data_IF_072014529368
#
_entry.id   IF_072014529368
#
_cell.length_a   1.000
_cell.length_b   1.000
_cell.length_c   1.000
_cell.angle_alpha   90.00
_cell.angle_beta   90.00
_cell.angle_gamma   90.00
#
_symmetry.space_group_name_H-M   'P 1'
#
loop_
_entity.id
_entity.type
_entity.pdbx_description
1 polymer ?
#
# COMPACT_ATOMS: atom_id res chain seq x y z
N UNK A 1 0.06 -12.65 -24.78
CA UNK A 1 0.83 -12.31 -23.63
C UNK A 1 1.67 -12.90 -22.91
N UNK A 2 3.07 -12.95 -23.97
CA UNK A 2 3.83 -14.03 -23.03
C UNK A 2 4.86 -13.38 -22.21
N UNK A 3 4.91 -11.85 -22.14
CA UNK A 3 6.18 -11.44 -22.29
C UNK A 3 6.06 -10.75 -20.06
N UNK A 4 4.46 -10.61 -20.18
CA UNK A 4 4.08 -9.56 -18.62
C UNK A 4 4.21 -10.78 -17.34
N UNK A 5 3.96 -12.28 -17.84
CA UNK A 5 4.03 -13.36 -17.11
C UNK A 5 5.50 -13.90 -16.60
N UNK A 6 6.48 -13.15 -17.44
CA UNK A 6 8.16 -13.54 -17.22
C UNK A 6 8.53 -12.52 -16.31
N UNK A 7 7.60 -11.24 -15.93
CA UNK A 7 8.33 -10.06 -14.70
C UNK A 7 7.84 -10.68 -13.56
N UNK A 8 8.73 -10.81 -12.53
CA UNK A 8 8.66 -11.51 -11.21
C UNK A 8 8.40 -10.71 -9.94
N UNK A 9 9.32 -9.21 -9.95
CA UNK A 9 9.78 -8.84 -9.09
C UNK A 9 9.51 -7.35 -9.78
N UNK A 10 8.85 -6.38 -9.04
CA UNK A 10 8.60 -4.88 -9.55
C UNK A 10 8.90 -3.96 -8.12
N UNK A 11 9.50 -3.38 -8.49
CA UNK A 11 9.50 -1.71 -7.43
C UNK A 11 8.93 -0.81 -7.79
N UNK A 12 8.01 -0.03 -7.22
CA UNK A 12 7.55 1.57 -7.61
C UNK A 12 7.82 2.18 -6.17
N UNK A 13 7.46 3.42 -6.98
CA UNK A 13 7.48 4.58 -5.75
C UNK A 13 5.60 4.55 -5.82
N UNK A 14 5.23 4.53 -4.31
CA UNK A 14 3.77 4.79 -4.35
C UNK A 14 3.02 5.72 -4.53
N UNK A 15 3.89 6.57 -5.53
CA UNK A 15 3.00 7.77 -6.11
C UNK A 15 1.47 7.64 -6.74
N UNK A 16 0.13 8.83 -6.57
CA UNK A 16 -0.80 8.32 -7.70
C UNK A 16 0.25 8.40 -9.01
N UNK A 17 -0.67 7.90 -9.96
CA UNK A 17 -0.30 8.50 -11.23
C UNK A 17 -1.48 9.43 -12.46
N UNK A 18 -1.00 10.57 -12.31
CA UNK A 18 -1.73 11.20 -12.93
C UNK A 18 -1.36 11.71 -13.85
N UNK A 19 -2.38 11.52 -15.15
CA UNK A 19 -2.23 11.26 -16.44
C UNK A 19 -2.92 12.75 -17.17
N UNK A 20 -2.33 13.53 -17.95
CA UNK A 20 -3.04 14.29 -18.59
C UNK A 20 -3.60 13.75 -20.36
N UNK A 21 -4.86 13.99 -20.39
CA UNK A 21 -5.77 13.39 -21.07
C UNK A 21 -5.68 14.57 -22.54
N UNK A 22 -5.59 15.58 -22.45
CA UNK A 22 -5.50 16.53 -23.71
C UNK A 22 -4.47 17.33 -23.42
N UNK A 23 -4.55 18.34 -24.32
CA UNK A 23 -3.56 19.81 -24.15
C UNK A 23 -3.43 20.85 -23.42
N UNK A 24 -4.29 20.52 -22.75
CA UNK A 24 -4.79 21.45 -21.32
C UNK A 24 -4.36 20.45 -19.74
N UNK A 25 -3.67 21.17 -18.90
CA UNK A 25 -3.22 20.97 -17.60
C UNK A 25 -4.41 20.52 -16.75
N UNK A 26 -5.78 20.90 -17.38
CA UNK A 26 -7.21 20.90 -16.68
C UNK A 26 -7.66 19.23 -16.30
N UNK A 27 -7.13 18.82 -17.84
CA UNK A 27 -8.17 17.67 -17.77
C UNK A 27 -7.49 15.97 -17.79
N UNK A 28 -6.88 16.33 -16.57
CA UNK A 28 -5.86 15.03 -16.05
C UNK A 28 -7.05 13.91 -15.25
N UNK A 29 -6.56 12.41 -15.43
CA UNK A 29 -6.65 11.52 -14.55
C UNK A 29 -6.21 10.98 -13.72
N UNK A 30 -6.54 11.03 -12.73
CA UNK A 30 -5.36 10.28 -11.36
C UNK A 30 -5.83 8.68 -11.55
N UNK A 31 -5.09 8.12 -11.43
CA UNK A 31 -5.24 6.30 -10.82
C UNK A 31 -4.53 5.89 -10.06
N UNK A 32 -5.21 5.58 -8.45
CA UNK A 32 -4.51 5.21 -7.70
C UNK A 32 -3.51 3.84 -8.40
N UNK A 33 -2.77 3.35 -7.73
CA UNK A 33 -1.30 2.37 -7.92
C UNK A 33 -2.41 0.87 -7.90
N UNK A 34 -3.42 0.95 -7.47
CA UNK A 34 -4.38 -0.50 -7.14
C UNK A 34 -4.96 -0.45 -8.77
N UNK A 35 -5.39 0.52 -9.28
CA UNK A 35 -5.83 0.41 -10.74
C UNK A 35 -5.28 0.59 -11.60
N UNK A 36 -3.50 1.41 -11.59
CA UNK A 36 -2.74 1.06 -12.57
C UNK A 36 -2.28 -0.42 -13.01
N UNK A 37 -2.29 -1.54 -11.66
CA UNK A 37 -1.89 -2.62 -11.44
C UNK A 37 -3.07 -3.18 -12.72
N UNK A 38 -4.58 -3.25 -12.52
CA UNK A 38 -5.46 -3.73 -13.26
C UNK A 38 -5.74 -3.41 -14.90
N UNK A 39 -4.24 -2.85 -15.25
CA UNK A 39 -4.11 -2.24 -16.71
C UNK A 39 -3.20 -3.78 -17.12
N UNK A 40 -2.67 -4.35 -16.41
CA UNK A 40 -1.46 -5.07 -16.95
C UNK A 40 -1.50 -6.76 -16.73
N UNK A 41 -3.19 -6.91 -16.80
CA UNK A 41 -3.88 -7.93 -17.05
C UNK A 41 -2.42 -9.40 -17.85
N UNK A 42 -2.01 -9.79 -16.59
CA UNK A 42 -1.29 -11.08 -16.65
C UNK A 42 0.34 -10.58 -16.18
N UNK A 43 0.33 -9.91 -15.39
CA UNK A 43 1.17 -9.94 -14.53
C UNK A 43 1.31 -11.50 -13.00
N UNK A 44 2.44 -11.56 -13.21
CA UNK A 44 2.22 -12.84 -11.71
C UNK A 44 3.53 -12.85 -11.30
N UNK A 45 3.56 -11.34 -10.31
CA UNK A 45 4.80 -10.89 -9.78
C UNK A 45 5.09 -12.19 -7.95
N UNK A 46 6.14 -12.65 -7.95
CA UNK A 46 6.69 -13.07 -6.82
C UNK A 46 6.52 -12.08 -5.74
N UNK A 47 6.68 -11.08 -6.33
CA UNK A 47 7.03 -9.86 -5.41
C UNK A 47 6.88 -8.57 -5.39
N UNK A 48 6.12 -7.74 -4.79
CA UNK A 48 5.64 -6.49 -5.47
C UNK A 48 5.93 -5.31 -4.42
N UNK A 49 6.91 -4.51 -4.51
CA UNK A 49 7.51 -3.84 -3.66
C UNK A 49 6.91 -2.33 -4.07
N UNK A 50 6.51 -1.62 -2.95
CA UNK A 50 5.84 -0.29 -2.99
C UNK A 50 6.54 0.40 -2.11
N UNK A 51 7.38 1.65 -2.75
CA UNK A 51 7.95 2.40 -1.32
C UNK A 51 7.17 4.01 -1.41
N UNK A 52 6.91 4.31 -0.19
CA UNK A 52 6.51 5.40 -0.17
C UNK A 52 7.13 6.63 -0.26
N UNK A 53 6.74 8.37 -0.98
CA UNK A 53 7.34 9.09 -0.98
C UNK A 53 7.56 9.84 0.30
N UNK A 54 6.97 9.38 1.40
CA UNK A 54 6.82 9.80 2.61
C UNK A 54 6.16 11.62 2.60
N UNK A 55 5.58 11.69 1.88
CA UNK A 55 5.15 13.46 1.74
C UNK A 55 4.05 13.66 1.63
N UNK A 56 3.12 12.43 1.56
CA UNK A 56 1.92 12.53 2.08
C UNK A 56 1.05 11.23 2.90
N UNK A 57 0.01 11.75 4.02
CA UNK A 57 -0.88 11.56 4.48
C UNK A 57 -1.63 10.11 4.08
N UNK A 58 -0.96 9.27 2.78
CA UNK A 58 -2.12 8.32 2.07
C UNK A 58 -1.50 7.15 1.78
N UNK A 59 -0.45 6.85 2.59
CA UNK A 59 0.28 5.56 3.07
C UNK A 59 -0.65 4.30 3.50
N UNK A 60 -1.50 4.98 4.07
CA UNK A 60 -2.73 3.99 4.72
C UNK A 60 -3.52 3.75 3.72
N UNK A 61 -4.27 4.81 2.94
CA UNK A 61 -5.39 4.26 1.63
C UNK A 61 -4.69 3.50 0.98
N UNK A 62 -3.71 4.16 0.72
CA UNK A 62 -2.46 3.07 -0.68
C UNK A 62 -2.32 1.74 -0.55
N UNK A 63 -1.90 1.65 0.83
CA UNK A 63 -1.95 -0.21 0.99
C UNK A 63 -3.03 -0.55 1.82
N UNK A 64 -4.15 0.17 2.17
CA UNK A 64 -5.74 -0.54 2.26
C UNK A 64 -5.93 -0.85 0.94
N UNK A 65 -6.04 -0.09 0.14
CA UNK A 65 -6.57 -0.36 -1.23
C UNK A 65 -6.09 -1.75 -2.36
N UNK A 66 -4.28 -1.61 -1.93
CA UNK A 66 -3.71 -2.44 -2.63
C UNK A 66 -4.37 -3.89 -2.04
N UNK A 67 -4.38 -3.57 -0.38
CA UNK A 67 -4.71 -5.36 -0.26
C UNK A 67 -6.05 -5.57 0.12
N UNK A 68 -7.24 -4.67 -0.46
CA UNK A 68 -8.56 -4.75 -0.59
C UNK A 68 -8.67 -5.39 -2.12
N UNK A 69 -8.24 -4.97 -3.19
CA UNK A 69 -8.64 -4.82 -4.22
C UNK A 69 -6.93 -4.79 -5.16
N UNK A 70 -5.99 -5.02 -4.88
CA UNK A 70 -4.78 -5.56 -5.76
C UNK A 70 -4.42 -6.89 -5.83
N UNK A 71 -4.37 -7.18 -7.08
CA UNK A 71 -4.30 -8.71 -7.71
C UNK A 71 -2.67 -8.72 -8.49
N UNK A 72 -2.21 -9.90 -8.65
CA UNK A 72 -1.25 -9.70 -9.44
C UNK A 72 0.09 -9.98 -8.58
N UNK A 73 0.10 -10.24 -7.74
CA UNK A 73 1.18 -10.61 -6.78
C UNK A 73 1.10 -12.10 -5.82
N UNK A 74 2.34 -12.54 -5.43
CA UNK A 74 2.02 -13.53 -3.94
C UNK A 74 2.63 -12.80 -3.00
N UNK A 75 3.39 -11.96 -2.91
CA UNK A 75 3.97 -11.10 -1.69
C UNK A 75 4.16 -9.64 -2.35
N UNK A 76 3.76 -8.85 -1.52
CA UNK A 76 3.43 -7.36 -1.16
C UNK A 76 4.23 -6.58 0.14
N UNK A 77 5.60 -5.66 -0.66
CA UNK A 77 6.24 -5.17 0.31
C UNK A 77 5.77 -4.01 0.44
N UNK A 78 5.45 -3.17 1.27
CA UNK A 78 5.27 -1.47 1.13
C UNK A 78 5.76 -0.57 2.51
N UNK A 79 6.86 -0.41 1.93
CA UNK A 79 7.64 0.63 2.52
C UNK A 79 7.35 1.91 2.85
N UNK A 80 7.27 2.51 4.64
CA UNK A 80 6.58 3.72 4.92
C UNK A 80 8.09 4.03 5.17
N UNK A 81 8.32 5.36 4.86
CA UNK A 81 9.27 5.94 5.38
C UNK A 81 9.44 6.49 7.27
N UNK A 82 8.12 6.84 7.34
CA UNK A 82 8.01 7.40 8.39
C UNK A 82 7.26 6.34 9.03
N UNK A 83 6.58 5.79 10.56
CA UNK A 83 6.11 4.76 11.05
C UNK A 83 4.63 5.80 11.58
N UNK A 84 4.77 6.97 11.86
CA UNK A 84 3.34 7.45 12.13
C UNK A 84 2.40 7.49 10.99
N UNK A 85 2.43 6.89 9.86
CA UNK A 85 1.59 6.98 8.86
C UNK A 85 0.97 6.07 8.84
N UNK A 86 1.45 5.24 9.84
CA UNK A 86 0.39 3.60 10.01
C UNK A 86 -0.01 3.41 11.83
N UNK A 87 0.13 4.65 12.18
CA UNK A 87 -0.10 4.76 13.40
C UNK A 87 -1.96 5.08 13.44
N UNK A 88 -2.29 5.32 14.79
CA UNK A 88 -3.79 5.94 14.53
C UNK A 88 -4.39 7.10 14.55
N UNK A 89 -3.20 7.80 14.52
CA UNK A 89 -3.46 8.97 14.74
C UNK A 89 -3.81 9.42 12.85
N UNK A 90 -5.09 10.48 12.95
CA UNK A 90 -4.89 11.14 11.51
C UNK A 90 -4.30 12.12 12.02
N UNK A 91 -3.61 12.95 10.63
CA UNK A 91 -2.90 13.71 10.67
C UNK A 91 -4.41 14.78 10.41
N UNK A 92 -4.20 15.84 11.17
CA UNK A 92 -5.56 16.90 11.49
C UNK A 92 -5.50 17.37 10.13
N UNK A 93 -3.95 17.32 9.00
CA UNK A 93 -3.84 18.58 8.76
C UNK A 93 -4.25 18.41 6.96
N UNK A 94 -5.06 16.71 6.84
CA UNK A 94 -5.11 16.36 5.28
C UNK A 94 -6.84 17.07 5.12
N UNK A 95 -6.65 17.87 4.19
CA UNK A 95 -7.24 18.67 3.33
C UNK A 95 -8.70 17.77 3.63
N UNK A 96 -9.45 18.02 4.40
CA UNK A 96 -11.21 17.42 4.55
C UNK A 96 -12.44 17.47 2.84
N UNK A 97 -11.35 17.88 1.95
CA UNK A 97 -12.42 18.45 0.95
C UNK A 97 -11.80 17.54 -0.36
N UNK A 98 -11.06 16.55 -0.55
CA UNK A 98 -10.70 16.04 -1.26
C UNK A 98 -10.64 14.19 -1.69
N UNK A 99 -11.03 13.78 0.26
CA UNK A 99 -10.83 11.98 0.43
C UNK A 99 -12.45 12.06 1.21
N UNK A 100 -13.27 11.50 0.44
CA UNK A 100 -14.49 10.85 1.07
C UNK A 100 -14.48 9.90 1.65
N UNK A 101 -13.36 9.42 2.01
CA UNK A 101 -13.35 8.13 3.47
C UNK A 101 -12.74 8.60 4.94
N UNK A 102 -13.22 9.06 5.61
CA UNK A 102 -13.44 9.37 6.82
C UNK A 102 -13.46 8.21 7.80
N UNK A 103 -12.55 6.80 7.46
CA UNK A 103 -12.41 5.70 7.77
C UNK A 103 -11.45 6.15 8.70
N UNK A 104 -12.29 5.66 10.21
CA UNK A 104 -10.97 5.84 11.35
C UNK A 104 -10.22 4.54 11.28
N UNK A 105 -8.28 4.62 10.94
CA UNK A 105 -7.56 3.37 11.04
C UNK A 105 -7.90 2.14 12.23
N UNK A 106 -8.10 1.26 11.16
CA UNK A 106 -8.36 0.19 12.06
C UNK A 106 -7.02 -0.90 12.54
N UNK A 107 -7.18 -1.51 13.93
CA UNK A 107 -6.01 -2.23 14.54
C UNK A 107 -5.07 -2.91 13.43
N UNK A 108 -4.53 -2.74 13.35
CA UNK A 108 -3.28 -3.59 12.57
C UNK A 108 -2.25 -4.43 13.19
N UNK A 109 -1.97 -5.77 12.84
CA UNK A 109 -2.42 -6.53 11.03
C UNK A 109 -3.79 -6.65 10.91
N UNK A 110 -4.39 -6.56 12.83
CA UNK A 110 -5.36 -7.81 12.63
C UNK A 110 -6.34 -7.54 11.38
N UNK A 111 -6.51 -6.13 10.90
CA UNK A 111 -7.77 -6.13 10.14
C UNK A 111 -7.38 -6.28 8.71
N UNK A 112 -5.97 -5.94 8.45
CA UNK A 112 -5.60 -6.50 7.04
C UNK A 112 -5.33 -8.05 6.94
N UNK A 113 -5.35 -8.38 8.23
CA UNK A 113 -5.49 -9.85 8.28
C UNK A 113 -6.67 -10.64 7.37
N UNK A 114 -7.48 -9.92 8.31
CA UNK A 114 -9.30 -10.30 7.86
C UNK A 114 -9.66 -9.84 7.03
N UNK A 115 -8.97 -8.85 6.34
CA UNK A 115 -9.37 -8.45 4.77
C UNK A 115 -8.71 -9.66 3.65
N UNK A 116 -7.20 -10.21 4.23
CA UNK A 116 -6.64 -10.83 3.23
C UNK A 116 -7.51 -12.47 3.31
N UNK A 117 -7.76 -12.92 4.40
CA UNK A 117 -8.62 -14.03 5.20
C UNK A 117 -10.41 -14.22 4.01
N UNK A 118 -10.70 -12.55 3.93
CA UNK A 118 -11.92 -12.72 3.10
C UNK A 118 -12.17 -12.77 1.56
N UNK A 119 -11.20 -12.09 1.19
CA UNK A 119 -10.26 -12.13 0.02
C UNK A 119 -9.85 -13.48 -0.77
N UNK A 120 -9.07 -13.74 0.13
CA UNK A 120 -8.17 -14.79 -0.48
C UNK A 120 -8.56 -16.22 -0.03
N UNK A 121 -9.12 -16.12 1.08
CA UNK A 121 -9.63 -17.60 1.18
C UNK A 121 -8.30 -17.78 2.87
N UNK A 122 -9.09 -18.04 4.28
CA UNK A 122 -8.49 -18.54 5.19
C UNK A 122 -7.89 -19.67 4.99
N UNK A 123 -8.23 -20.85 3.88
CA UNK A 123 -7.70 -21.99 3.96
C UNK A 123 -6.13 -21.41 2.95
N UNK A 124 -6.24 -20.44 2.55
CA UNK A 124 -4.64 -20.39 1.89
C UNK A 124 -3.62 -19.89 2.92
N UNK A 125 -4.11 -19.35 3.78
CA UNK A 125 -3.35 -19.19 4.97
C UNK A 125 -2.30 -17.61 5.21
N UNK A 126 -2.82 -16.69 4.02
CA UNK A 126 -2.71 -15.35 3.69
C UNK A 126 -2.11 -14.95 5.42
N UNK A 127 -1.24 -13.47 5.24
CA UNK A 127 -0.66 -13.15 6.53
C UNK A 127 0.06 -11.90 5.86
N UNK A 128 -0.18 -10.79 7.37
CA UNK A 128 0.27 -9.65 7.12
C UNK A 128 1.26 -9.77 8.57
N UNK A 129 2.59 -9.26 8.24
CA UNK A 129 3.45 -8.99 9.14
C UNK A 129 4.40 -7.42 8.94
N UNK A 130 4.29 -6.48 9.98
CA UNK A 130 4.47 -4.96 9.99
C UNK A 130 6.25 -5.21 10.49
N UNK A 131 7.08 -5.18 10.10
CA UNK A 131 8.33 -4.77 10.81
C UNK A 131 9.00 -3.64 10.82
N UNK A 132 9.83 -2.73 11.89
CA UNK A 132 10.37 -1.25 12.14
C UNK A 132 11.40 -1.57 12.10
N UNK A 133 12.30 -0.49 11.04
CA UNK A 133 13.59 -0.61 11.16
C UNK A 133 13.97 -0.18 12.79
N UNK A 134 15.24 -0.70 13.21
CA UNK A 134 16.43 -0.05 13.84
C UNK A 134 17.11 1.02 14.17
N UNK A 135 17.33 1.19 12.86
CA UNK A 135 18.45 2.19 12.46
C UNK A 135 17.64 3.51 11.63
N UNK A 136 17.91 4.62 12.32
CA UNK A 136 17.19 5.76 12.16
C UNK A 136 17.92 6.66 11.38
N UNK A 137 16.99 6.96 9.90
CA UNK A 137 17.21 7.70 8.68
C UNK A 137 18.32 6.78 7.82
N UNK A 138 18.52 5.50 8.10
CA UNK A 138 18.87 4.81 7.05
C UNK A 138 17.21 4.41 5.87
N UNK A 139 17.53 4.87 4.83
CA UNK A 139 16.21 4.00 3.90
C UNK A 139 16.55 3.06 3.59
N UNK A 140 15.80 2.02 3.51
CA UNK A 140 15.56 0.68 2.99
C UNK A 140 16.34 -0.42 4.21
N UNK A 141 16.14 0.47 5.35
CA UNK A 141 17.13 -0.78 6.83
C UNK A 141 16.23 -1.34 6.82
N UNK A 142 14.92 -1.26 6.34
CA UNK A 142 13.80 -2.06 6.96
C UNK A 142 13.49 -3.99 6.00
N UNK A 143 14.36 -3.06 5.10
CA UNK A 143 14.09 -4.92 4.32
C UNK A 143 15.34 -5.70 4.78
N UNK A 144 16.41 -5.29 5.30
CA UNK A 144 17.08 -6.42 5.66
C UNK A 144 16.79 -7.01 6.99
N UNK A 145 16.58 -8.13 7.68
CA UNK A 145 16.23 -9.07 9.00
C UNK A 145 17.39 -8.73 9.94
N UNK A 146 18.78 -8.17 9.72
CA UNK A 146 19.27 -8.01 10.63
C UNK A 146 19.31 -6.30 11.69
N UNK A 147 18.02 -5.48 10.50
CA UNK A 147 17.58 -4.14 11.21
C UNK A 147 16.28 -4.01 11.43
N UNK A 148 15.35 -4.96 11.29
CA UNK A 148 14.31 -5.12 11.80
C UNK A 148 13.58 -5.66 13.02
N UNK A 149 12.81 -4.99 13.18
CA UNK A 149 12.13 -5.87 14.09
C UNK A 149 10.48 -5.58 14.03
N UNK A 150 9.86 -7.28 14.43
CA UNK A 150 8.18 -7.67 14.12
C UNK A 150 7.36 -6.40 15.29
N UNK A 151 6.61 -5.56 14.93
CA UNK A 151 5.58 -4.86 15.72
C UNK A 151 4.17 -5.56 15.67
N UNK A 152 3.76 -4.76 16.46
CA UNK A 152 1.81 -4.90 16.39
C UNK A 152 1.34 -3.60 16.91
N UNK A 153 0.23 -2.69 16.15
CA UNK A 153 -0.42 -1.91 16.89
C UNK A 153 -0.83 -2.12 18.22
N UNK A 154 -0.56 -1.66 19.28
CA UNK A 154 -1.30 -1.80 20.45
C UNK A 154 -2.76 -1.42 20.46
N UNK A 155 -3.53 -2.30 20.64
CA UNK A 155 -5.27 -1.85 20.84
C UNK A 155 -4.60 -1.50 22.29
N UNK A 156 -5.52 -0.24 22.62
CA UNK A 156 -5.54 -0.05 24.12
C UNK A 156 -6.36 -1.10 24.82
N UNK A 157 -5.89 -1.72 25.89
CA UNK A 157 -6.66 -2.66 26.40
C UNK A 157 -7.97 -1.37 27.04
N UNK A 158 -9.14 -2.09 26.95
CA UNK A 158 -11.17 -1.96 27.10
C UNK A 158 -10.69 -1.43 28.88
N UNK A 159 -10.46 -0.15 29.44
CA UNK A 159 -10.82 0.17 30.31
C UNK A 159 -11.30 1.82 30.16
N UNK A 160 -12.70 1.93 29.49
CA UNK A 160 -13.75 2.63 30.11
C UNK A 160 -14.25 2.63 28.29
N UNK A 161 -15.97 2.67 28.54
CA UNK A 161 -16.73 3.09 27.64
C UNK A 161 -16.71 4.42 27.10
N UNK A 162 -15.94 4.60 26.27
CA UNK A 162 -16.19 6.02 25.39
C UNK A 162 -16.71 5.97 24.83
N UNK A 163 -17.91 7.39 24.84
CA UNK A 163 -19.28 7.58 23.95
C UNK A 163 -18.87 7.84 22.80
N UNK A 164 -19.23 7.23 21.77
CA UNK A 164 -18.85 6.95 20.32
C UNK A 164 -18.78 8.22 19.02
N UNK A 165 -18.50 9.41 20.00
CA UNK A 165 -18.70 10.81 19.32
C UNK A 165 -18.65 11.96 20.03
N UNK A 166 -17.64 12.15 20.85
CA UNK A 166 -17.44 13.30 21.49
C UNK A 166 -15.78 13.61 21.78
N UNK A 167 -15.15 12.54 21.83
CA UNK A 167 -13.66 12.60 22.22
C UNK A 167 -13.01 12.65 21.03
N UNK A 168 -11.98 13.81 20.55
CA UNK A 168 -11.26 13.80 20.05
C UNK A 168 -9.47 13.03 20.21
N UNK A 169 -9.68 11.85 19.81
CA UNK A 169 -8.44 10.90 20.36
C UNK A 169 -7.20 11.53 21.06
N UNK A 170 -7.28 11.71 22.12
CA UNK A 170 -5.02 11.26 22.58
C UNK A 170 -4.97 10.19 22.22
N UNK A 171 -3.62 9.55 21.96
CA UNK A 171 -3.08 8.72 20.42
C UNK A 171 -3.21 7.48 21.66
N UNK A 172 -3.13 6.19 20.53
CA UNK A 172 -2.80 5.16 20.98
C UNK A 172 -1.25 5.55 21.28
N UNK A 173 -0.38 5.30 22.55
CA UNK A 173 0.62 5.25 23.04
C UNK A 173 1.70 6.05 21.85
N UNK A 174 2.23 7.41 22.45
CA UNK A 174 2.95 8.13 21.17
C UNK A 174 3.96 7.81 21.04
N UNK A 175 4.62 7.20 19.96
CA UNK A 175 5.89 6.67 19.81
C UNK A 175 6.90 7.86 20.36
N UNK A 176 7.92 7.46 20.71
CA UNK A 176 8.82 8.41 21.59
C UNK A 176 9.18 9.50 20.21
N UNK A 177 9.16 10.23 19.71
CA UNK A 177 9.66 11.18 18.14
C UNK A 177 10.77 10.71 17.54
N UNK A 178 11.48 9.87 18.59
CA UNK A 178 12.70 9.26 17.61
C UNK A 178 12.18 7.96 16.72
N UNK A 179 11.32 6.96 17.57
CA UNK A 179 10.81 5.79 17.06
C UNK A 179 9.45 6.19 15.59
N UNK A 180 9.14 7.69 15.68
CA UNK A 180 8.29 7.88 14.71
C UNK A 180 8.90 7.90 13.18
N UNK A 181 10.43 8.59 13.57
CA UNK A 181 10.93 8.66 12.26
C UNK A 181 11.90 7.40 11.66
N UNK A 182 11.33 6.49 12.11
CA UNK A 182 11.52 4.80 11.54
C UNK A 182 11.28 4.54 10.26
N UNK A 183 11.29 3.83 9.87
CA UNK A 183 10.99 3.37 8.73
C UNK A 183 10.09 1.86 9.09
N UNK A 184 9.38 1.84 8.37
CA UNK A 184 8.30 0.82 8.64
C UNK A 184 7.72 -0.21 7.15
N UNK A 185 8.30 -1.55 7.14
CA UNK A 185 7.47 -2.37 6.31
C UNK A 185 6.39 -3.32 6.57
N UNK A 186 5.55 -3.02 5.79
CA UNK A 186 4.60 -4.09 5.80
C UNK A 186 4.49 -5.58 4.73
N UNK A 187 4.49 -6.51 5.30
CA UNK A 187 4.75 -7.55 4.58
C UNK A 187 3.49 -8.19 4.55
N UNK A 188 2.48 -8.58 2.83
CA UNK A 188 1.40 -9.34 2.39
C UNK A 188 1.40 -10.33 2.04
N UNK A 189 1.48 -11.56 2.42
CA UNK A 189 1.53 -13.10 1.56
C UNK A 189 -0.29 -13.48 1.48
N UNK A 190 -0.07 -13.70 0.38
CA UNK A 190 -1.31 -14.72 0.02
C UNK A 190 -1.43 -16.22 -0.04
N UNK A 191 -0.26 -16.56 0.51
CA UNK A 191 -0.34 -17.97 1.08
C UNK A 191 -0.35 -19.25 -0.38
N UNK A 192 -0.60 -20.28 -0.20
CA UNK A 192 0.43 -21.08 -0.79
C UNK A 192 -0.66 -22.16 -2.10
N UNK A 193 -1.80 -21.09 -2.46
CA UNK A 193 -2.50 -21.57 -3.33
C UNK A 193 -2.96 -20.55 -4.60
N UNK A 194 -2.67 -19.07 -4.11
CA UNK A 194 -2.97 -18.29 -5.02
C UNK A 194 -2.07 -17.77 -6.07
N UNK A 195 -2.02 -18.11 -7.32
CA UNK A 195 -1.53 -17.94 -8.66
C UNK A 195 -2.11 -16.31 -8.67
N UNK A 196 -0.66 -15.50 -8.26
CA UNK A 196 -1.32 -13.93 -8.97
C UNK A 196 -1.70 -13.26 -10.32
N UNK A 197 -2.63 -13.94 -10.96
CA UNK A 197 -3.16 -13.30 -11.76
C UNK A 197 -4.40 -12.45 -11.62
N UNK A 198 -4.22 -11.06 -12.43
CA UNK A 198 -4.88 -10.50 -12.56
C UNK A 198 -6.01 -10.30 -13.15
N UNK A 199 -7.33 -10.19 -12.61
CA UNK A 199 -9.22 -9.71 -13.03
C UNK A 199 -8.89 -8.89 -13.82
N UNK A 200 -9.56 -9.19 -15.00
CA UNK A 200 -9.83 -8.31 -16.21
C UNK A 200 -11.16 -6.88 -15.61
N UNK A 201 -10.43 -5.84 -16.01
CA UNK A 201 -11.54 -4.67 -15.68
C UNK A 201 -12.75 -5.21 -16.66
N UNK A 202 -14.17 -4.83 -15.94
CA UNK A 202 -15.43 -4.69 -17.12
C UNK A 202 -15.24 -3.94 -17.95
N UNK A 203 -15.06 -4.00 -19.47
CA UNK A 203 -15.08 -3.49 -20.46
C UNK A 203 -16.02 -2.16 -20.86
N UNK A 204 -16.25 -1.16 -20.10
CA UNK A 204 -16.46 0.07 -20.49
C UNK A 204 -15.89 1.25 -21.12
N UNK A 205 -14.48 1.12 -21.07
CA UNK A 205 -13.79 2.32 -20.92
C UNK A 205 -12.33 1.85 -22.49
N UNK A 206 -12.93 2.32 -24.04
CA UNK A 206 -11.63 2.24 -24.76
C UNK A 206 -10.55 3.18 -24.22
N UNK A 207 -9.57 2.74 -23.72
CA UNK A 207 -7.97 3.38 -23.20
C UNK A 207 -7.22 3.41 -24.74
N UNK A 208 -6.77 4.77 -24.65
CA UNK A 208 -5.65 4.34 -25.77
C UNK A 208 -4.48 4.16 -25.83
N UNK A 209 -4.26 3.79 -27.47
CA UNK A 209 -2.24 3.09 -26.96
C UNK A 209 -1.90 3.89 -26.64
N UNK A 210 -1.23 5.40 -26.25
CA UNK A 210 -0.56 5.99 -26.00
C UNK A 210 -0.78 5.93 -23.99
N UNK A 211 -1.68 5.95 -24.02
CA UNK A 211 -2.08 5.28 -22.34
C UNK A 211 -1.45 4.20 -21.61
N UNK A 212 -1.71 3.12 -22.48
CA UNK A 212 -1.14 1.49 -22.51
C UNK A 212 0.16 2.10 -22.32
N UNK A 213 1.18 2.76 -23.22
CA UNK A 213 2.23 3.09 -23.70
C UNK A 213 2.67 3.84 -22.47
N UNK A 214 2.16 4.66 -21.75
CA UNK A 214 2.25 5.69 -20.85
C UNK A 214 2.68 4.78 -19.64
N UNK A 215 1.45 3.94 -19.35
CA UNK A 215 1.76 3.38 -17.89
C UNK A 215 2.46 2.00 -17.68
N UNK A 216 2.68 1.65 -19.35
CA UNK A 216 3.96 0.49 -19.55
C UNK A 216 5.21 1.16 -18.87
N UNK A 217 5.23 2.15 -19.87
CA UNK A 217 6.68 3.06 -19.77
C UNK A 217 6.95 3.36 -18.41
N UNK A 218 5.71 3.99 -17.56
CA UNK A 218 6.56 4.32 -16.27
C UNK A 218 6.38 3.39 -15.53
N UNK A 219 5.94 2.43 -15.30
CA UNK A 219 5.91 0.66 -14.83
C UNK A 219 7.96 0.23 -15.07
N UNK A 220 8.16 0.46 -16.58
CA UNK A 220 9.16 0.06 -17.79
C UNK A 220 10.18 1.18 -16.65
N UNK A 221 10.11 2.18 -16.65
CA UNK A 221 11.48 2.88 -16.42
C UNK A 221 11.43 2.71 -14.98
N UNK A 222 10.19 1.93 -13.64
CA UNK A 222 10.47 1.88 -12.29
C UNK A 222 11.34 0.38 -11.89
N UNK A 223 10.99 -0.27 -13.20
CA UNK A 223 11.96 -2.06 -13.65
C UNK A 223 13.10 -1.65 -14.24
N UNK A 224 13.70 -0.75 -14.70
CA UNK A 224 15.21 -0.65 -15.25
C UNK A 224 15.41 0.09 -14.57
N UNK A 225 15.46 0.97 -13.38
CA UNK A 225 16.28 1.32 -11.91
C UNK A 225 16.81 0.49 -11.49
N UNK A 226 16.40 -1.17 -11.24
CA UNK A 226 16.23 -1.61 -10.52
C UNK A 226 17.49 -3.30 -10.62
N UNK A 227 17.85 -3.05 -11.72
CA UNK A 227 19.42 -4.11 -11.98
C UNK A 227 20.52 -3.41 -11.29
#
# INVERSE_FOLDING_TARGET
MATLSKIRHVRVLGTEFYFFTGPSDRDGVSYALVQALKLLPGLQLDTFTVLSPGEDDYDYEVLDDLIEYGDGWKELRFICQVSSQLGYEFSDNVYRYKHSRNYPRKPQPAHWASVMNTRDGIQNQPSVTIYRSVRLGEPCSVMHEATRVIIEQMVLKEKEPVTFAERRYPPATPLKKKEEALEVMVVVKRGKAISGKISPINRGQKLSRDFFVGVVTALITAVIAAT
#
